data_IF_700736064354
#
_entry.id   IF_700736064354
#
_cell.length_a   1.000
_cell.length_b   1.000
_cell.length_c   1.000
_cell.angle_alpha   90.00
_cell.angle_beta   90.00
_cell.angle_gamma   90.00
#
_symmetry.space_group_name_H-M   'P 1'
#
loop_
_entity.id
_entity.type
_entity.pdbx_description
1 polymer ?
#
# COMPACT_ATOMS: atom_id res chain seq x y z
N UNK A 1 -15.24 -1.39 -15.78
CA UNK A 1 -15.11 0.03 -15.29
C UNK A 1 -13.75 -0.55 -14.31
N UNK A 2 -13.09 0.90 -13.71
CA UNK A 2 -12.41 0.78 -12.65
C UNK A 2 -12.81 0.54 -11.45
N UNK A 3 -14.08 0.43 -11.17
CA UNK A 3 -14.59 0.50 -9.83
C UNK A 3 -13.98 1.57 -8.84
N UNK A 4 -15.19 1.89 -7.58
CA UNK A 4 -14.62 2.74 -6.72
C UNK A 4 -14.68 2.52 -5.39
N UNK A 5 -14.50 0.90 -4.95
CA UNK A 5 -13.81 0.81 -3.69
C UNK A 5 -12.39 0.25 -4.12
N UNK A 6 -11.40 0.19 -2.97
CA UNK A 6 -10.16 0.10 -2.75
C UNK A 6 -10.14 -1.61 -3.39
N UNK A 7 -10.99 -2.74 -3.07
CA UNK A 7 -10.46 -4.19 -3.52
C UNK A 7 -11.05 -3.87 -5.43
N UNK A 8 -12.04 -3.15 -5.63
CA UNK A 8 -12.19 -3.29 -7.34
C UNK A 8 -11.08 -2.89 -8.00
N UNK A 9 -10.80 -1.50 -7.57
CA UNK A 9 -8.94 -1.11 -8.00
C UNK A 9 -8.01 -2.30 -7.96
N UNK A 10 -7.69 -2.37 -6.73
CA UNK A 10 -6.49 -3.75 -6.73
C UNK A 10 -6.89 -4.89 -7.38
N UNK A 11 -8.03 -5.42 -7.61
CA UNK A 11 -8.61 -6.49 -8.55
C UNK A 11 -7.95 -5.72 -10.57
N UNK A 12 -8.41 -4.82 -10.46
CA UNK A 12 -8.25 -4.06 -11.84
C UNK A 12 -6.98 -3.83 -12.16
N UNK A 13 -5.95 -3.69 -10.99
CA UNK A 13 -4.31 -3.84 -11.35
C UNK A 13 -4.04 -5.49 -11.52
N UNK A 14 -4.31 -6.04 -10.93
CA UNK A 14 -4.13 -7.49 -10.87
C UNK A 14 -4.16 -8.35 -12.09
N UNK A 15 -5.68 -8.05 -12.31
CA UNK A 15 -6.42 -8.42 -13.92
C UNK A 15 -5.04 -7.83 -14.69
N UNK A 16 -5.39 -6.25 -15.25
CA UNK A 16 -4.79 -5.93 -15.81
C UNK A 16 -2.98 -6.36 -16.36
N UNK A 17 -2.56 -6.69 -15.04
CA UNK A 17 -0.54 -7.27 -14.98
C UNK A 17 -1.01 -8.20 -15.20
N UNK A 18 -1.80 -9.15 -14.91
CA UNK A 18 -2.00 -10.77 -15.11
C UNK A 18 -2.19 -10.85 -17.06
N UNK A 19 -3.36 -10.10 -17.22
CA UNK A 19 -3.51 -10.02 -18.72
C UNK A 19 -2.33 -9.98 -19.79
N UNK A 20 -1.56 -7.98 -19.54
CA UNK A 20 -1.11 -8.06 -20.21
C UNK A 20 0.75 -8.15 -20.11
N UNK A 21 0.65 -8.57 -19.24
CA UNK A 21 2.31 -8.82 -18.36
C UNK A 21 3.21 -7.72 -18.55
N UNK A 22 2.35 -6.54 -17.98
CA UNK A 22 2.88 -4.86 -17.68
C UNK A 22 2.55 -4.53 -16.66
N UNK A 23 3.58 -3.36 -16.06
CA UNK A 23 3.07 -2.68 -14.99
C UNK A 23 1.89 -1.61 -15.28
N UNK A 24 1.43 -1.69 -14.61
CA UNK A 24 0.19 -0.44 -14.64
C UNK A 24 0.03 0.82 -13.89
N UNK A 25 -0.16 1.83 -14.87
CA UNK A 25 0.16 3.35 -14.63
C UNK A 25 -1.20 3.88 -14.26
N UNK A 26 -2.15 4.66 -13.21
CA UNK A 26 -3.27 4.84 -13.02
C UNK A 26 -3.23 6.66 -12.71
N UNK A 27 -4.28 7.10 -13.47
CA UNK A 27 -4.55 8.64 -12.63
C UNK A 27 -5.84 8.69 -12.08
N UNK A 28 -5.47 8.44 -10.92
CA UNK A 28 -6.42 7.85 -9.74
C UNK A 28 -6.58 9.39 -9.12
N UNK A 29 -7.40 10.20 -9.68
CA UNK A 29 -7.56 11.47 -9.03
C UNK A 29 -8.24 11.20 -7.33
N UNK A 30 -7.70 11.57 -6.65
CA UNK A 30 -8.07 12.01 -5.60
C UNK A 30 -8.59 12.85 -4.88
N UNK A 31 -9.56 12.50 -4.34
CA UNK A 31 -11.08 14.17 -4.19
C UNK A 31 -11.43 15.08 -4.83
N UNK A 32 -11.64 14.38 -6.48
CA UNK A 32 -11.85 14.98 -7.55
C UNK A 32 -13.12 16.38 -7.19
N UNK A 33 -14.05 15.20 -6.49
CA UNK A 33 -15.40 16.58 -6.37
C UNK A 33 -14.71 17.85 -5.59
N UNK A 34 -14.31 17.50 -4.72
CA UNK A 34 -13.39 18.59 -3.77
C UNK A 34 -12.59 19.21 -4.01
N UNK A 35 -11.77 18.89 -5.71
CA UNK A 35 -11.00 19.52 -6.33
C UNK A 35 -12.18 20.33 -7.65
N UNK A 36 -13.22 20.50 -7.43
CA UNK A 36 -14.42 21.02 -8.59
C UNK A 36 -14.82 21.55 -7.85
N UNK A 37 -14.81 21.83 -6.39
CA UNK A 37 -15.59 22.98 -5.44
C UNK A 37 -16.93 22.28 -4.56
N UNK A 38 -17.04 20.92 -4.66
CA UNK A 38 -17.65 20.29 -3.47
C UNK A 38 -16.77 19.91 -2.11
N UNK A 39 -17.11 20.91 -0.91
CA UNK A 39 -16.93 20.55 0.29
C UNK A 39 -15.20 21.05 0.76
N UNK A 40 -14.98 21.79 -0.41
CA UNK A 40 -13.55 22.19 -0.76
C UNK A 40 -13.51 23.73 0.45
N UNK A 41 -12.93 23.69 1.65
CA UNK A 41 -13.34 24.30 2.92
C UNK A 41 -11.94 24.47 2.92
N UNK A 42 -10.49 24.50 3.14
CA UNK A 42 -9.46 24.22 3.36
C UNK A 42 -8.40 24.02 2.21
N UNK A 43 -8.76 23.76 1.05
CA UNK A 43 -7.85 24.14 -0.42
C UNK A 43 -6.76 22.63 0.07
N UNK A 44 -7.13 21.69 0.67
CA UNK A 44 -6.20 20.60 0.84
C UNK A 44 -6.61 19.12 0.69
N UNK A 45 -5.73 18.44 0.37
CA UNK A 45 -6.26 17.26 -0.21
C UNK A 45 -6.55 16.58 1.35
N UNK A 46 -7.20 15.46 1.17
CA UNK A 46 -7.48 14.94 2.44
C UNK A 46 -6.44 13.61 2.09
N UNK A 47 -5.05 13.81 3.11
CA UNK A 47 -4.39 13.26 3.80
C UNK A 47 -4.31 12.05 3.22
N UNK A 48 -5.73 10.92 4.64
CA UNK A 48 -5.59 9.65 4.80
C UNK A 48 -6.13 8.90 3.30
N UNK A 49 -6.82 9.98 2.67
CA UNK A 49 -7.03 9.56 0.94
C UNK A 49 -6.18 9.20 0.31
N UNK A 50 -5.11 10.17 0.05
CA UNK A 50 -3.82 10.06 -0.56
C UNK A 50 -2.95 9.19 -0.24
N UNK A 51 -2.84 9.00 0.96
CA UNK A 51 -1.65 7.83 1.56
C UNK A 51 -2.24 6.45 1.22
N UNK A 52 -3.74 6.31 1.48
CA UNK A 52 -4.39 5.27 1.71
C UNK A 52 -4.55 4.22 -0.12
N UNK A 53 -4.54 5.63 -0.69
CA UNK A 53 -4.66 5.38 -2.78
C UNK A 53 -3.22 4.90 -2.75
N UNK A 54 -1.96 5.43 -2.54
CA UNK A 54 -0.71 5.28 -3.06
C UNK A 54 -0.21 3.87 -2.42
N UNK A 55 -0.71 3.65 -1.09
CA UNK A 55 -0.20 2.37 -0.19
C UNK A 55 -1.13 1.19 -1.24
N UNK A 56 -2.28 1.39 -1.30
CA UNK A 56 -2.60 0.39 -2.28
C UNK A 56 -2.42 0.12 -3.76
N UNK A 57 -2.08 1.06 -4.53
CA UNK A 57 -1.94 1.32 -5.70
C UNK A 57 -0.57 0.44 -6.02
N UNK A 58 0.89 1.03 -5.17
CA UNK A 58 2.61 0.65 -5.35
C UNK A 58 2.48 -0.82 -4.65
N UNK A 59 1.81 -0.99 -3.19
CA UNK A 59 1.46 -2.69 -2.80
C UNK A 59 0.58 -3.75 -3.64
N UNK A 60 0.01 -3.58 -4.79
CA UNK A 60 0.04 -3.95 -6.21
C UNK A 60 0.66 -4.20 -7.45
N UNK A 61 1.64 -3.23 -7.06
CA UNK A 61 2.13 -2.97 -8.42
C UNK A 61 2.25 -2.09 -9.05
N UNK A 62 1.46 -1.18 -9.41
CA UNK A 62 0.72 -0.11 -9.90
C UNK A 62 1.45 1.34 -9.58
N UNK A 63 1.53 2.43 -10.53
CA UNK A 63 2.42 3.70 -10.17
C UNK A 63 1.14 5.01 -10.59
N UNK A 64 1.09 5.56 -9.49
CA UNK A 64 0.30 6.48 -9.45
C UNK A 64 0.81 8.11 -10.40
N UNK A 65 0.04 8.49 -11.68
CA UNK A 65 0.23 9.87 -12.09
C UNK A 65 -0.23 10.78 -11.42
N UNK A 66 -0.17 11.12 -10.32
CA UNK A 66 -0.27 12.30 -8.90
C UNK A 66 0.72 13.78 -8.98
N UNK A 67 1.38 13.58 -9.54
CA UNK A 67 2.85 14.82 -8.93
C UNK A 67 3.23 15.33 -10.77
N UNK A 68 3.06 16.98 -10.83
CA UNK A 68 3.93 17.39 -11.87
C UNK A 68 4.38 18.72 -11.56
N UNK A 69 3.78 19.90 -11.97
CA UNK A 69 4.10 21.35 -11.08
C UNK A 69 3.71 20.91 -9.40
N UNK A 70 2.50 20.87 -9.40
CA UNK A 70 1.32 20.59 -8.51
C UNK A 70 0.89 18.82 -8.38
N UNK A 71 -0.14 18.69 -7.58
CA UNK A 71 -0.58 17.77 -6.79
C UNK A 71 -1.56 17.51 -7.98
N UNK A 72 -2.17 16.45 -8.48
CA UNK A 72 -3.17 15.55 -9.84
C UNK A 72 -4.75 15.74 -9.04
N UNK A 73 -5.55 16.35 -9.04
CA UNK A 73 -6.48 16.11 -8.44
C UNK A 73 -7.89 15.94 -9.09
N UNK A 74 -7.85 15.87 -10.66
CA UNK A 74 -8.67 15.50 -11.66
C UNK A 74 -7.92 16.07 -12.87
N UNK A 75 -8.75 15.67 -13.72
CA UNK A 75 -8.54 15.19 -15.44
C UNK A 75 -7.80 16.86 -15.68
N UNK A 76 -7.94 17.58 -15.47
CA UNK A 76 -7.51 19.22 -16.11
C UNK A 76 -6.43 19.51 -15.16
N UNK A 77 -5.36 19.07 -15.50
CA UNK A 77 -4.06 19.06 -14.99
C UNK A 77 -3.53 20.41 -14.48
N UNK A 78 -3.89 21.36 -15.28
CA UNK A 78 -3.69 22.78 -14.91
C UNK A 78 -4.46 23.06 -13.33
N UNK A 79 -5.09 22.22 -12.72
CA UNK A 79 -6.46 22.74 -11.39
C UNK A 79 -5.27 22.13 -10.52
N UNK A 80 -5.20 23.72 -9.97
CA UNK A 80 -4.14 23.28 -8.55
C UNK A 80 -5.04 24.27 -6.96
N UNK A 81 -6.30 23.92 -7.48
CA UNK A 81 -7.22 24.19 -6.14
C UNK A 81 -7.17 23.44 -4.96
N UNK A 82 -6.58 22.24 -5.05
CA UNK A 82 -6.46 21.21 -4.07
C UNK A 82 -4.37 21.29 -3.96
N UNK A 83 -3.99 21.36 -2.47
CA UNK A 83 -2.70 21.10 -2.33
C UNK A 83 -2.14 20.35 -1.38
N UNK A 84 -0.99 19.40 -1.17
CA UNK A 84 -1.07 18.69 -0.06
C UNK A 84 -0.13 19.06 1.00
N UNK A 85 -0.63 19.15 2.54
CA UNK A 85 0.41 18.89 3.17
C UNK A 85 1.79 18.84 2.79
N UNK A 86 2.73 19.46 3.48
CA UNK A 86 3.91 19.56 3.46
C UNK A 86 4.54 18.07 4.22
N UNK A 87 3.81 17.02 5.44
CA UNK A 87 3.82 15.59 6.03
C UNK A 87 3.48 15.40 5.28
N UNK A 88 2.46 15.00 4.25
CA UNK A 88 2.00 13.51 3.14
C UNK A 88 2.86 14.11 1.90
N UNK A 89 2.85 15.32 1.70
CA UNK A 89 4.21 15.30 0.53
C UNK A 89 5.94 14.36 0.69
N UNK A 90 5.87 14.63 2.06
CA UNK A 90 7.22 13.78 2.68
C UNK A 90 6.53 12.25 1.91
N UNK A 91 5.73 11.89 3.04
CA UNK A 91 5.33 10.38 3.18
C UNK A 91 4.75 9.93 1.84
N UNK A 92 3.96 10.43 0.55
CA UNK A 92 4.14 9.97 -0.60
C UNK A 92 5.42 9.62 -1.26
N UNK A 93 6.45 10.99 -1.30
CA UNK A 93 7.52 10.62 -1.56
C UNK A 93 8.35 9.84 -1.44
N UNK A 94 8.25 9.20 0.01
CA UNK A 94 9.10 8.08 1.01
C UNK A 94 8.18 6.92 0.22
N UNK A 95 6.83 6.91 -0.34
CA UNK A 95 5.87 6.00 -0.65
C UNK A 95 6.80 5.90 -2.18
N UNK A 96 7.21 6.66 -3.13
CA UNK A 96 7.72 6.53 -4.51
C UNK A 96 9.25 5.97 -3.89
N UNK A 97 10.60 6.56 -2.98
CA UNK A 97 11.49 5.81 -2.96
C UNK A 97 11.27 4.11 -2.66
N UNK A 98 10.19 3.78 -1.89
CA UNK A 98 10.12 2.71 -1.45
C UNK A 98 9.81 1.61 -2.85
N UNK A 99 8.57 2.25 -3.71
CA UNK A 99 8.19 1.49 -4.50
C UNK A 99 9.35 1.25 -5.95
N UNK A 100 9.99 2.28 -6.11
CA UNK A 100 11.54 2.53 -6.68
C UNK A 100 12.15 1.59 -5.85
N UNK A 101 12.75 1.16 -5.16
CA UNK A 101 13.50 0.51 -4.22
C UNK A 101 13.41 -0.47 -4.33
N UNK A 102 12.23 -1.15 -4.52
CA UNK A 102 11.62 -2.26 -4.13
C UNK A 102 10.46 -3.09 -5.66
N UNK A 103 11.09 -2.19 -6.74
CA UNK A 103 10.10 -2.17 -7.73
C UNK A 103 9.58 -3.47 -8.48
N UNK A 104 11.31 -4.61 -8.47
CA UNK A 104 11.43 -5.68 -8.96
C UNK A 104 10.50 -6.73 -8.21
N UNK A 105 10.37 -6.55 -6.76
CA UNK A 105 9.59 -7.40 -5.89
C UNK A 105 7.99 -6.79 -5.98
N UNK A 106 7.40 -5.91 -6.19
CA UNK A 106 6.36 -5.22 -5.88
C UNK A 106 5.87 -5.42 -7.23
N UNK A 107 6.27 -5.44 -8.36
CA UNK A 107 5.95 -5.73 -9.51
C UNK A 107 5.82 -7.12 -10.21
N UNK A 108 6.37 -8.37 -9.27
CA UNK A 108 6.64 -9.76 -9.22
C UNK A 108 5.27 -10.36 -8.87
N UNK A 109 5.23 -11.91 -8.79
CA UNK A 109 4.15 -12.76 -8.96
C UNK A 109 3.21 -12.20 -7.52
N UNK A 110 2.10 -12.08 -7.40
CA UNK A 110 1.12 -12.20 -5.90
C UNK A 110 1.50 -13.58 -5.95
N UNK A 111 1.48 -13.92 -4.61
CA UNK A 111 1.62 -15.35 -3.79
C UNK A 111 0.14 -15.57 -3.18
N UNK A 112 -0.83 -16.09 -3.47
CA UNK A 112 -2.38 -16.82 -2.65
C UNK A 112 -2.17 -17.11 -1.58
N UNK A 113 -1.03 -17.40 -1.01
CA UNK A 113 -0.62 -18.54 0.45
C UNK A 113 -1.28 -17.95 1.40
N UNK A 114 -2.12 -18.55 1.99
CA UNK A 114 -3.13 -17.02 3.39
C UNK A 114 -1.47 -17.31 4.08
N UNK A 115 -1.57 -15.63 4.81
CA UNK A 115 -0.85 -15.06 5.87
C UNK A 115 -2.28 -15.29 7.12
N UNK A 116 -1.50 -15.20 7.98
CA UNK A 116 -2.32 -15.35 9.25
C UNK A 116 -1.99 -14.59 10.27
N UNK A 117 -2.84 -13.94 11.37
CA UNK A 117 -2.16 -13.45 12.61
C UNK A 117 -2.68 -13.83 13.93
N UNK A 118 -2.20 -14.10 14.59
CA UNK A 118 -2.75 -14.22 16.28
C UNK A 118 -3.45 -13.45 16.91
N UNK A 119 -3.68 -12.06 16.36
CA UNK A 119 -3.74 -10.73 17.28
C UNK A 119 -4.38 -9.82 16.41
N UNK A 120 -4.56 -9.66 15.41
CA UNK A 120 -5.31 -8.80 14.22
C UNK A 120 -6.18 -9.41 13.10
N UNK A 121 -7.61 -8.79 12.61
CA UNK A 121 -7.50 -9.62 11.98
C UNK A 121 -6.98 -9.15 10.58
N UNK A 122 -6.88 -9.99 9.78
CA UNK A 122 -5.94 -9.36 8.09
C UNK A 122 -7.21 -9.86 6.82
N UNK A 123 -6.80 -9.00 5.68
CA UNK A 123 -7.55 -9.10 4.72
C UNK A 123 -6.87 -9.03 3.45
N UNK A 124 -7.05 -9.58 2.47
CA UNK A 124 -6.67 -9.37 1.30
C UNK A 124 -7.05 -8.11 0.75
N UNK A 125 -8.10 -7.98 0.43
CA UNK A 125 -8.91 -7.10 -0.48
C UNK A 125 -9.28 -6.04 0.03
N UNK A 126 -8.54 -5.16 0.99
CA UNK A 126 -9.05 -3.81 1.55
C UNK A 126 -10.34 -3.53 2.31
N UNK A 127 -10.46 -4.44 2.90
CA UNK A 127 -11.82 -4.30 4.00
C UNK A 127 -11.43 -3.33 5.44
N UNK A 128 -12.22 -2.91 5.59
CA UNK A 128 -12.44 -1.83 6.50
C UNK A 128 -12.34 -2.49 7.75
N UNK A 129 -11.20 -2.20 8.82
CA UNK A 129 -11.38 -2.36 10.10
C UNK A 129 -10.55 -3.83 10.17
N UNK A 130 -9.81 -4.24 9.35
CA UNK A 130 -8.94 -4.78 9.04
C UNK A 130 -7.15 -4.44 8.80
N UNK A 131 -6.16 -5.33 9.00
CA UNK A 131 -4.82 -4.64 8.20
C UNK A 131 -5.14 -5.96 6.86
N UNK A 132 -4.69 -4.85 5.77
CA UNK A 132 -4.72 -5.81 4.50
C UNK A 132 -3.30 -6.00 4.61
N UNK A 133 -2.91 -7.69 3.47
CA UNK A 133 -1.68 -7.98 3.39
C UNK A 133 -1.99 -8.00 1.53
N UNK A 134 -0.84 -7.28 1.09
CA UNK A 134 -0.37 -7.81 -0.39
C UNK A 134 1.16 -9.06 -0.42
N UNK A 135 1.18 -10.12 -0.68
CA UNK A 135 2.20 -10.81 -0.65
C UNK A 135 2.74 -10.64 -2.16
N UNK A 136 4.03 -10.61 -2.50
CA UNK A 136 4.41 -10.62 -3.75
C UNK A 136 5.73 -11.26 -3.70
N UNK A 137 6.36 -12.19 -5.05
CA UNK A 137 7.46 -12.62 -4.86
C UNK A 137 8.45 -12.05 -6.23
N UNK A 138 9.41 -12.33 -6.08
CA UNK A 138 10.39 -12.24 -7.52
C UNK A 138 11.66 -13.50 -7.30
N UNK A 139 12.62 -12.92 -8.12
CA UNK A 139 13.97 -13.34 -8.07
C UNK A 139 14.87 -12.53 -6.88
N UNK A 140 14.53 -11.45 -6.89
CA UNK A 140 15.24 -10.71 -5.40
C UNK A 140 14.62 -11.12 -4.55
N UNK A 141 13.59 -11.86 -3.99
CA UNK A 141 12.52 -12.19 -2.95
C UNK A 141 11.66 -12.04 -2.87
N UNK A 142 11.27 -11.45 -1.10
CA UNK A 142 9.47 -11.55 -1.56
C UNK A 142 9.22 -10.20 -0.42
N UNK A 143 7.88 -9.36 -0.44
CA UNK A 143 7.48 -8.71 0.41
C UNK A 143 6.23 -9.18 0.42
N UNK A 144 5.55 -9.08 1.84
CA UNK A 144 4.39 -8.83 2.00
C UNK A 144 4.27 -7.37 2.75
N UNK A 145 3.44 -6.33 2.07
CA UNK A 145 3.20 -5.43 2.03
C UNK A 145 1.74 -5.62 3.12
N UNK A 146 1.72 -4.53 4.42
CA UNK A 146 0.77 -4.06 5.17
C UNK A 146 0.17 -2.98 5.43
N UNK A 147 -1.27 -2.82 4.82
CA UNK A 147 -1.93 -1.78 4.95
C UNK A 147 -3.27 -1.29 5.64
N UNK A 148 -2.88 -0.66 6.90
CA UNK A 148 -4.06 -0.06 7.63
C UNK A 148 -5.10 0.13 7.43
N UNK A 149 -5.74 -0.58 7.30
CA UNK A 149 -7.26 -0.15 6.93
C UNK A 149 -8.35 0.14 8.11
N UNK A 150 -8.34 -0.14 9.41
CA UNK A 150 -8.58 0.40 10.61
C UNK A 150 -9.18 1.56 11.47
N UNK A 151 -10.15 1.71 11.00
CA UNK A 151 -11.06 2.46 11.40
C UNK A 151 -11.60 3.52 10.41
N UNK A 152 -11.13 3.41 9.10
CA UNK A 152 -11.15 4.30 7.94
C UNK A 152 -12.34 4.40 7.62
N UNK A 153 -13.10 5.72 6.86
CA UNK A 153 -14.61 5.94 7.17
C UNK A 153 -15.04 5.16 6.16
N UNK A 154 -14.47 4.66 4.90
CA UNK A 154 -14.98 3.75 4.02
C UNK A 154 -14.11 3.09 2.73
N UNK A 155 -14.46 2.41 2.30
CA UNK A 155 -13.53 1.73 1.28
C UNK A 155 -13.67 2.31 -0.34
N UNK A 156 -14.19 3.62 -0.54
CA UNK A 156 -14.11 4.81 -1.53
C UNK A 156 -12.86 4.70 -1.67
N UNK A 157 -11.75 4.13 -2.89
CA UNK A 157 -10.60 4.84 -2.97
C UNK A 157 -10.48 6.58 -2.95
N UNK A 158 -11.52 7.01 -4.44
CA UNK A 158 -11.47 8.26 -4.60
C UNK A 158 -11.57 8.73 -3.33
N UNK A 159 -12.32 8.95 -2.69
CA UNK A 159 -12.67 9.36 -1.29
C UNK A 159 -13.25 11.24 -1.93
N UNK A 160 -14.23 10.82 -2.93
CA UNK A 160 -14.57 12.27 -3.49
C UNK A 160 -14.43 13.66 -3.22
N UNK A 161 -15.18 13.48 -1.87
CA UNK A 161 -15.86 14.68 -0.77
C UNK A 161 -14.51 14.72 0.58
N UNK A 162 -13.37 14.63 0.54
CA UNK A 162 -12.79 14.33 1.02
C UNK A 162 -12.77 14.38 2.90
N UNK A 163 -13.32 12.83 3.14
CA UNK A 163 -14.41 12.46 4.15
C UNK A 163 -13.49 11.19 4.85
N UNK A 164 -12.68 11.26 4.19
CA UNK A 164 -11.58 10.03 4.86
C UNK A 164 -10.67 9.94 6.02
N UNK A 165 -10.69 8.94 7.14
CA UNK A 165 -10.32 9.13 8.14
C UNK A 165 -8.97 8.45 8.23
N UNK A 166 -7.52 9.12 8.90
CA UNK A 166 -6.61 8.48 8.84
C UNK A 166 -6.84 6.93 9.77
N UNK A 167 -5.94 5.98 9.47
CA UNK A 167 -6.27 4.27 10.12
C UNK A 167 -6.12 4.76 11.49
N UNK A 168 -6.74 4.21 12.20
CA UNK A 168 -6.16 3.82 14.20
C UNK A 168 -4.61 3.07 13.81
N UNK A 169 -3.62 4.09 14.68
CA UNK A 169 -2.35 3.11 14.30
C UNK A 169 -2.54 1.49 15.38
N UNK A 170 -1.71 0.85 14.53
CA UNK A 170 -2.01 -0.87 15.32
C UNK A 170 -0.29 -1.06 15.70
N UNK A 171 -0.73 -1.97 17.04
CA UNK A 171 0.54 -2.29 17.73
C UNK A 171 0.32 -4.24 17.79
N UNK A 172 1.57 -4.35 17.83
CA UNK A 172 1.78 -6.04 18.30
C UNK A 172 1.39 -6.79 17.41
N UNK A 173 1.70 -6.44 15.81
CA UNK A 173 0.78 -7.78 15.40
C UNK A 173 2.08 -8.75 14.77
N UNK A 174 1.26 -9.67 15.60
CA UNK A 174 1.96 -11.03 15.53
C UNK A 174 1.82 -11.32 13.75
N UNK A 175 2.40 -11.83 13.06
CA UNK A 175 1.87 -12.56 11.53
C UNK A 175 2.84 -13.74 11.35
N UNK A 176 1.94 -14.76 10.93
CA UNK A 176 2.60 -16.15 10.49
C UNK A 176 2.61 -16.40 8.88
N UNK A 177 3.65 -16.35 8.34
CA UNK A 177 3.78 -16.17 6.65
C UNK A 177 4.09 -17.46 6.12
N UNK A 178 3.64 -17.66 5.64
CA UNK A 178 4.18 -18.94 4.21
C UNK A 178 5.39 -18.31 3.65
N UNK A 179 6.35 -19.55 3.84
CA UNK A 179 7.89 -19.32 2.55
C UNK A 179 7.87 -20.57 2.28
N UNK A 180 9.25 -20.27 1.66
CA UNK A 180 9.54 -21.98 0.46
C UNK A 180 11.02 -21.71 0.98
N UNK A 181 11.43 -23.12 1.32
CA UNK A 181 12.70 -23.40 1.68
C UNK A 181 13.50 -22.35 2.52
N UNK A 182 14.52 -22.02 3.09
CA UNK A 182 15.42 -21.75 3.87
C UNK A 182 15.32 -20.44 4.06
N UNK A 183 14.57 -19.33 4.74
CA UNK A 183 14.97 -17.87 5.25
C UNK A 183 16.58 -17.62 5.57
N UNK A 184 16.70 -16.27 4.91
CA UNK A 184 17.88 -15.99 5.21
C UNK A 184 17.73 -15.07 6.20
N UNK A 185 16.83 -13.99 5.81
CA UNK A 185 16.86 -12.68 6.48
C UNK A 185 15.83 -12.49 6.54
N UNK A 186 14.87 -11.50 7.32
CA UNK A 186 13.48 -10.52 7.22
C UNK A 186 13.89 -9.13 7.94
N UNK A 187 13.49 -8.45 6.93
CA UNK A 187 13.47 -6.68 7.10
C UNK A 187 12.02 -5.96 7.33
N UNK A 188 11.87 -4.87 8.26
CA UNK A 188 10.56 -3.79 8.30
C UNK A 188 11.37 -2.71 7.72
N UNK A 189 10.64 -2.15 6.56
CA UNK A 189 10.53 -0.70 6.45
C UNK A 189 9.60 0.11 6.16
N UNK A 190 9.45 0.71 7.35
CA UNK A 190 8.48 1.59 7.07
C UNK A 190 7.96 2.90 6.41
N UNK A 191 7.37 2.61 5.86
CA UNK A 191 7.01 2.93 4.45
C UNK A 191 6.81 4.66 4.29
N UNK A 192 5.68 4.98 5.66
CA UNK A 192 5.65 5.86 5.89
C UNK A 192 6.69 6.98 6.35
N UNK A 193 7.83 6.40 6.56
CA UNK A 193 8.69 7.43 6.88
C UNK A 193 9.73 7.54 6.29
N UNK A 194 10.40 6.02 5.79
CA UNK A 194 11.85 6.09 4.66
C UNK A 194 11.28 5.10 3.62
N UNK A 195 12.68 4.41 3.08
CA UNK A 195 13.05 3.06 2.38
C UNK A 195 13.90 2.23 3.34
N UNK A 196 14.33 2.75 4.45
CA UNK A 196 15.23 2.40 5.26
C UNK A 196 15.32 0.84 5.56
N UNK A 197 15.91 -0.26 5.85
CA UNK A 197 16.00 -1.49 6.29
C UNK A 197 16.23 -1.97 7.99
N UNK A 198 14.83 -2.03 8.21
CA UNK A 198 15.22 -2.24 9.65
C UNK A 198 15.30 -3.54 9.90
N UNK A 199 16.55 -4.80 10.20
CA UNK A 199 16.76 -6.22 10.14
C UNK A 199 15.46 -6.49 11.51
N UNK A 200 14.93 -7.38 11.28
CA UNK A 200 13.82 -7.91 12.57
C UNK A 200 13.72 -9.45 12.66
N UNK A 201 13.90 -9.60 14.58
CA UNK A 201 13.84 -11.24 14.57
C UNK A 201 12.48 -12.38 14.10
N UNK A 202 12.86 -13.18 13.54
CA UNK A 202 12.01 -14.11 13.05
C UNK A 202 11.88 -15.33 13.51
N UNK A 203 11.14 -16.44 13.70
CA UNK A 203 11.24 -18.44 13.92
C UNK A 203 10.68 -18.37 12.81
N UNK A 204 11.66 -19.44 11.80
CA UNK A 204 11.53 -20.30 10.97
C UNK A 204 11.55 -21.91 11.16
N UNK A 205 9.63 -22.41 10.94
CA UNK A 205 9.44 -23.68 11.39
C UNK A 205 8.66 -24.21 10.45
N UNK A 206 9.26 -25.17 9.24
CA UNK A 206 9.06 -25.69 8.39
C UNK A 206 8.91 -24.72 7.42
N UNK A 207 7.43 -24.70 6.59
CA UNK A 207 7.08 -23.35 5.70
C UNK A 207 6.93 -22.26 5.90
N UNK A 208 6.90 -21.82 7.26
CA UNK A 208 6.26 -20.84 7.95
C UNK A 208 7.36 -20.07 8.30
N UNK A 209 7.33 -18.79 8.65
CA UNK A 209 7.96 -17.77 9.30
C UNK A 209 7.11 -16.99 10.89
N UNK A 210 7.44 -17.44 11.90
CA UNK A 210 6.57 -16.18 12.75
C UNK A 210 7.58 -14.89 13.04
N UNK A 211 6.83 -13.68 13.02
CA UNK A 211 7.24 -12.34 13.21
C UNK A 211 6.22 -11.86 14.21
N UNK A 212 6.68 -10.67 14.25
CA UNK A 212 5.94 -9.49 15.07
C UNK A 212 6.69 -8.07 14.72
N UNK A 213 5.72 -7.60 14.40
CA UNK A 213 5.67 -6.06 14.17
C UNK A 213 4.86 -5.14 14.87
N UNK A 214 5.69 -4.34 15.53
CA UNK A 214 6.01 -3.46 16.71
C UNK A 214 4.68 -2.23 16.54
N UNK A 215 4.26 -1.58 15.69
CA UNK A 215 3.52 -0.58 15.27
C UNK A 215 3.60 -0.66 13.27
N UNK A 216 2.04 0.22 12.59
CA UNK A 216 1.75 -0.11 12.13
C UNK A 216 0.62 1.53 12.16
N UNK A 217 1.08 2.78 10.87
CA UNK A 217 -0.13 3.65 11.08
C UNK A 217 -0.78 3.29 9.60
N UNK A 218 0.36 3.73 8.61
CA UNK A 218 -0.30 3.61 7.12
C UNK A 218 0.43 2.43 6.55
N UNK A 219 1.61 2.14 5.68
CA UNK A 219 1.80 1.61 4.99
C UNK A 219 3.12 0.73 5.18
N UNK A 220 3.66 -0.58 6.01
CA UNK A 220 5.00 -1.40 6.04
C UNK A 220 5.22 -2.23 5.08
N UNK A 221 6.52 -2.57 5.13
CA UNK A 221 6.98 -3.74 3.87
C UNK A 221 7.57 -4.73 5.17
N UNK A 222 7.35 -5.93 4.93
CA UNK A 222 8.35 -7.17 5.48
C UNK A 222 8.66 -7.80 4.16
N UNK A 223 10.30 -7.07 4.15
CA UNK A 223 11.30 -7.71 3.07
C UNK A 223 11.74 -9.30 3.31
N UNK A 224 10.99 -10.24 2.86
CA UNK A 224 11.48 -11.58 3.31
C UNK A 224 13.24 -12.36 2.26
N UNK A 225 14.38 -12.15 2.53
CA UNK A 225 15.16 -12.73 1.66
C UNK A 225 16.03 -14.37 2.15
N UNK A 226 15.62 -15.03 0.95
CA UNK A 226 16.22 -16.66 1.20
C UNK A 226 14.40 -17.10 0.43
N UNK A 227 15.01 -18.52 0.66
CA UNK A 227 14.01 -19.00 -0.19
C UNK A 227 14.27 -19.77 -1.79
N UNK A 228 13.41 -20.49 -1.93
CA UNK A 228 13.44 -21.17 -3.39
C UNK A 228 13.09 -19.84 -4.28
N UNK A 229 14.20 -19.31 -4.79
CA UNK A 229 13.90 -18.06 -6.04
C UNK A 229 13.86 -18.44 -7.46
N UNK A 230 12.03 -18.39 -7.30
CA UNK A 230 11.30 -19.17 -9.14
C UNK A 230 11.79 -17.74 -9.83
#
# INVERSE_FOLDING_TARGET
SIGYSFEQLANFIRKTNQQYKKPVVLASYVNKEKADGKNNNDGMVNDAAALLCDAMEMANGASHLEFGEHYLANEYFPNHTLKLSDETQRKLMSYMDNFVAYLMILNGKWVDDEITSSTHSLSTTFEKDKITTVYKRSSRGAIVSLINMTGVAHDNWQDPRGTQVMPTKQNNIKLHIPVTGQVKSVSLIKADESAEIHPISFTQSNNFIDLTIDELTVWDLVLIKGGDVV
#
